data_IF_952081263382
#
_entry.id   IF_952081263382
#
_cell.length_a   1.000
_cell.length_b   1.000
_cell.length_c   1.000
_cell.angle_alpha   90.00
_cell.angle_beta   90.00
_cell.angle_gamma   90.00
#
_symmetry.space_group_name_H-M   'P 1'
#
loop_
_entity.id
_entity.type
_entity.pdbx_description
1 polymer ?
#
# COMPACT_ATOMS: atom_id res chain seq x y z
N UNK A 1 -8.98 -6.80 4.93
CA UNK A 1 -9.60 -5.75 5.34
C UNK A 1 -10.25 -5.48 6.71
N UNK A 2 -10.12 -4.37 7.50
CA UNK A 2 -10.72 -4.12 8.72
C UNK A 2 -11.26 -3.30 8.38
N UNK A 3 -12.80 -3.17 7.74
CA UNK A 3 -14.20 -2.06 7.58
C UNK A 3 -14.22 -0.90 8.10
N UNK A 4 -13.96 -1.56 9.13
CA UNK A 4 -14.41 -0.47 10.26
C UNK A 4 -13.89 0.50 10.45
N UNK A 5 -12.34 0.21 10.93
CA UNK A 5 -11.38 0.77 10.96
C UNK A 5 -10.52 1.47 9.46
N UNK A 6 -10.73 0.88 8.49
CA UNK A 6 -10.47 1.40 7.03
C UNK A 6 -8.42 1.17 6.91
N UNK A 7 -8.70 -0.31 7.77
CA UNK A 7 -7.28 -0.84 7.47
C UNK A 7 -7.15 -1.68 6.93
N UNK A 8 -5.88 -1.96 6.36
CA UNK A 8 -5.14 -3.25 5.95
C UNK A 8 -4.59 -3.54 7.15
N UNK A 9 -4.77 -5.59 7.18
CA UNK A 9 -3.61 -6.23 7.97
C UNK A 9 -3.17 -7.42 7.34
N UNK A 10 -1.73 -6.91 7.42
CA UNK A 10 -0.98 -8.38 7.04
C UNK A 10 -0.79 -9.74 8.06
N UNK A 11 -1.75 -10.90 8.26
CA UNK A 11 -1.75 -11.89 8.62
C UNK A 11 -0.86 -12.70 9.74
N UNK A 12 0.15 -12.35 8.68
CA UNK A 12 1.77 -12.95 8.92
C UNK A 12 1.93 -12.57 10.15
N UNK A 13 2.36 -11.33 10.64
CA UNK A 13 2.83 -10.48 11.81
C UNK A 13 1.76 -9.21 12.07
N UNK A 14 0.80 -9.06 11.96
CA UNK A 14 0.01 -8.18 12.33
C UNK A 14 0.10 -7.25 12.16
N UNK A 15 0.70 -6.62 10.96
CA UNK A 15 1.16 -5.00 10.57
C UNK A 15 -0.07 -4.77 10.28
N UNK A 16 -0.50 -3.58 10.92
CA UNK A 16 -1.39 -2.61 10.15
C UNK A 16 -1.25 -1.49 9.52
N UNK A 17 -2.40 -0.79 8.56
CA UNK A 17 -1.67 -0.02 7.59
C UNK A 17 -3.05 0.82 7.57
N UNK A 18 -2.90 2.59 7.54
CA UNK A 18 -3.80 3.05 7.11
C UNK A 18 -4.29 3.22 5.82
N UNK A 19 -5.16 3.05 5.07
CA UNK A 19 -5.61 2.76 3.68
C UNK A 19 -5.97 4.52 3.19
N UNK A 20 -6.28 4.96 4.33
CA UNK A 20 -6.62 6.65 4.16
C UNK A 20 -5.66 7.68 4.40
N UNK A 21 -4.70 7.18 4.46
CA UNK A 21 -3.39 7.80 4.77
C UNK A 21 -2.07 7.41 4.10
N UNK A 22 -2.51 7.31 2.80
CA UNK A 22 -1.24 6.46 2.20
C UNK A 22 -0.65 4.89 2.31
N UNK A 23 -1.20 4.11 3.10
CA UNK A 23 -1.00 3.14 3.43
C UNK A 23 0.02 3.12 4.58
N UNK A 24 0.28 4.04 5.64
CA UNK A 24 1.32 4.09 6.24
C UNK A 24 1.28 3.08 7.62
N UNK A 25 2.17 2.42 7.81
CA UNK A 25 1.65 1.29 8.83
C UNK A 25 1.50 2.28 10.38
N UNK A 26 0.86 1.69 11.07
CA UNK A 26 -0.04 2.33 12.29
C UNK A 26 0.61 1.20 13.27
N UNK A 27 0.64 -0.25 13.08
CA UNK A 27 1.35 -0.91 14.35
C UNK A 27 1.58 -2.19 13.16
N UNK A 28 2.78 -3.32 14.18
CA UNK A 28 3.20 -4.18 13.90
C UNK A 28 4.39 -3.58 13.52
N UNK A 29 5.13 -4.92 12.70
CA UNK A 29 7.22 -4.79 12.46
C UNK A 29 7.03 -3.99 11.09
N UNK A 30 5.73 -3.78 10.28
CA UNK A 30 6.16 -2.93 8.88
C UNK A 30 6.63 -1.56 9.11
N UNK A 31 8.27 -1.27 8.62
CA UNK A 31 8.44 -0.20 8.67
C UNK A 31 8.19 0.83 7.93
N UNK A 32 7.51 0.68 6.44
CA UNK A 32 7.05 1.48 5.48
C UNK A 32 5.96 1.62 5.02
N UNK A 33 5.21 2.29 4.48
CA UNK A 33 4.51 2.51 3.40
C UNK A 33 4.27 1.51 2.11
N UNK A 34 2.98 0.53 2.22
CA UNK A 34 2.42 0.20 0.73
C UNK A 34 2.54 0.94 -0.75
N UNK A 35 3.15 0.94 -1.41
CA UNK A 35 3.29 1.32 -2.60
C UNK A 35 2.30 1.91 -2.95
N UNK A 36 1.36 2.86 -3.48
CA UNK A 36 -0.11 2.95 -4.26
C UNK A 36 0.36 2.74 -5.96
N UNK A 37 -0.51 2.18 -6.37
CA UNK A 37 -0.58 2.01 -7.62
C UNK A 37 -1.67 3.32 -8.38
N UNK A 38 -1.29 3.91 -9.00
CA UNK A 38 -1.78 5.17 -9.61
C UNK A 38 -3.07 4.42 -10.11
N UNK A 39 -4.34 4.82 -10.85
CA UNK A 39 -5.64 4.34 -11.30
C UNK A 39 -6.06 5.77 -11.59
N UNK A 40 -6.76 5.11 -13.11
CA UNK A 40 -7.79 5.49 -13.74
C UNK A 40 -9.12 5.08 -14.17
N UNK A 41 -10.12 5.48 -13.40
CA UNK A 41 -11.73 5.20 -14.37
C UNK A 41 -11.86 5.50 -15.84
N UNK A 42 -11.98 4.22 -16.79
CA UNK A 42 -12.64 4.52 -18.10
C UNK A 42 -13.86 5.27 -18.14
N UNK A 43 -14.33 5.62 -19.36
CA UNK A 43 -15.47 6.08 -19.75
C UNK A 43 -16.41 4.61 -19.73
N UNK A 44 -15.97 3.74 -19.99
CA UNK A 44 -16.64 2.32 -20.20
C UNK A 44 -16.65 1.50 -19.34
N UNK A 45 -16.37 2.41 -18.10
CA UNK A 45 -16.12 2.03 -16.50
C UNK A 45 -15.30 0.77 -16.11
N UNK A 46 -14.37 0.36 -17.16
CA UNK A 46 -12.64 -0.64 -16.69
C UNK A 46 -12.04 0.46 -15.68
N UNK A 47 -10.60 -0.13 -15.45
CA UNK A 47 -9.83 0.64 -14.69
C UNK A 47 -8.72 0.51 -15.55
N UNK A 48 -7.27 1.97 -15.25
CA UNK A 48 -6.11 1.53 -15.59
C UNK A 48 -5.56 2.16 -14.92
N UNK A 49 -4.21 1.09 -14.69
CA UNK A 49 -2.96 1.75 -14.47
C UNK A 49 -2.58 3.18 -14.94
N UNK A 50 -2.42 3.75 -14.11
CA UNK A 50 -1.64 5.22 -15.24
C UNK A 50 0.23 4.88 -15.05
N UNK A 51 1.12 4.29 -14.34
CA UNK A 51 2.61 3.97 -14.51
C UNK A 51 2.22 2.96 -13.64
N UNK A 52 3.61 2.77 -13.26
CA UNK A 52 4.34 1.81 -12.38
C UNK A 52 4.22 2.45 -10.65
N UNK A 53 4.32 1.63 -9.32
CA UNK A 53 4.46 2.05 -8.47
C UNK A 53 5.44 3.28 -8.01
N UNK A 54 5.00 4.02 -7.26
CA UNK A 54 5.86 4.94 -7.15
C UNK A 54 6.91 4.70 -5.98
N UNK A 55 7.42 3.38 -5.68
CA UNK A 55 8.37 2.53 -4.88
C UNK A 55 8.64 1.50 -5.34
N UNK A 56 9.54 0.75 -4.55
CA UNK A 56 9.77 -0.54 -4.92
C UNK A 56 8.40 -1.63 -4.47
N UNK A 57 8.28 -2.28 -5.06
CA UNK A 57 7.38 -3.31 -4.23
C UNK A 57 7.78 -4.75 -3.19
N UNK A 58 7.31 -4.63 -1.98
CA UNK A 58 7.93 -5.85 -1.39
C UNK A 58 8.72 -5.12 -0.01
N UNK A 59 9.42 -6.24 0.73
CA UNK A 59 10.34 -6.07 1.49
C UNK A 59 11.78 -5.34 1.65
N UNK A 60 12.30 -4.63 2.68
CA UNK A 60 13.50 -3.54 2.58
C UNK A 60 14.23 -4.62 1.99
N UNK A 61 15.05 -4.07 1.01
CA UNK A 61 16.63 -4.50 0.89
C UNK A 61 17.40 -3.09 1.07
N UNK A 62 19.00 -3.80 1.00
CA UNK A 62 20.08 -2.82 0.86
C UNK A 62 20.13 -2.11 -0.27
N UNK A 63 20.48 -0.29 0.31
CA UNK A 63 20.05 0.76 -1.15
C UNK A 63 18.98 1.49 -1.61
N UNK A 64 17.24 0.81 -0.49
CA UNK A 64 16.49 1.24 -1.07
C UNK A 64 16.00 2.76 -0.98
N UNK A 65 16.77 3.53 -0.41
CA UNK A 65 16.86 4.85 -0.30
C UNK A 65 18.20 5.78 -0.88
N UNK A 66 18.77 4.64 -1.71
CA UNK A 66 20.30 5.70 -2.37
C UNK A 66 19.88 6.10 -3.39
#
# INVERSE_FOLDING_TARGET
YRSSQQTLICPCHQSEFDVLRGAVPISGPAARPLPQLPIQRQADGTFIALGDFAAPVGPSFWDIHR
#
